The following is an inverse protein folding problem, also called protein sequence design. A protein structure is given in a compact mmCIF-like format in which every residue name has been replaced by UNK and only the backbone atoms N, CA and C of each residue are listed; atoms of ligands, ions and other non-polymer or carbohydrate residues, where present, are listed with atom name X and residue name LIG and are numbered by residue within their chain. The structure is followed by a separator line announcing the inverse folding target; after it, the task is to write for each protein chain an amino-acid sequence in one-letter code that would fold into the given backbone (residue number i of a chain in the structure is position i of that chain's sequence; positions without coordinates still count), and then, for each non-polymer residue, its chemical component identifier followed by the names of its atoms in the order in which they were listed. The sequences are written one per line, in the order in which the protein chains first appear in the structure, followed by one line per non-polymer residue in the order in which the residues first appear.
data_IF_166482641710
#
_entry.id   IF_166482641710
#
_cell.length_a   1.000
_cell.length_b   1.000
_cell.length_c   1.000
_cell.angle_alpha   90.00
_cell.angle_beta   90.00
_cell.angle_gamma   90.00
#
_symmetry.space_group_name_H-M   'P 1'
#
loop_
_entity.id
_entity.type
_entity.pdbx_description
1 polymer ?
#
# COMPACT_ATOMS: atom_id res chain seq x y z
N UNK A 1 0.22 -17.44 4.86
CA UNK A 1 -1.14 -17.16 3.77
C UNK A 1 -2.07 -16.42 4.25
N UNK A 2 -2.95 -16.08 5.37
CA UNK A 2 -3.58 -14.45 5.29
C UNK A 2 -2.58 -13.76 5.45
N UNK A 3 -1.77 -13.47 5.97
CA UNK A 3 -0.70 -12.57 5.92
C UNK A 3 -0.04 -11.70 5.03
N UNK A 4 -0.03 -12.70 4.24
CA UNK A 4 -0.27 -12.20 2.56
C UNK A 4 -1.36 -11.92 1.96
N UNK A 5 -2.94 -12.12 1.70
CA UNK A 5 -3.99 -11.87 1.31
C UNK A 5 -4.26 -10.61 1.86
N UNK A 6 -4.12 -10.23 3.84
CA UNK A 6 -4.16 -9.27 4.00
C UNK A 6 -3.17 -7.86 3.28
N UNK A 7 -1.89 -8.37 3.07
CA UNK A 7 -0.86 -7.48 2.29
C UNK A 7 -1.33 -6.77 0.93
N UNK A 8 -2.00 -7.71 0.29
CA UNK A 8 -2.23 -7.53 -1.56
C UNK A 8 -3.89 -7.12 -1.06
N UNK A 9 -5.12 -7.19 -0.32
CA UNK A 9 -5.75 -6.18 -0.34
C UNK A 9 -5.73 -4.70 -0.06
N UNK A 10 -4.81 -4.93 1.41
CA UNK A 10 -4.43 -3.45 1.63
C UNK A 10 -4.14 -2.44 0.79
N UNK A 11 -3.09 -3.55 0.01
CA UNK A 11 -1.46 -2.81 -0.46
C UNK A 11 -2.83 -2.58 -2.13
N UNK A 12 -3.97 -2.61 -2.46
CA UNK A 12 -4.79 -2.77 -3.41
C UNK A 12 -5.43 -1.70 -2.84
N UNK A 13 -6.03 -1.16 -1.94
CA UNK A 13 -7.08 -0.45 -1.67
C UNK A 13 -6.83 0.80 -1.45
N UNK A 14 -5.22 0.96 -0.45
CA UNK A 14 -4.33 1.27 -0.04
C UNK A 14 -4.13 2.69 -2.02
N UNK A 15 -3.41 1.91 -2.40
CA UNK A 15 -3.29 2.41 -3.82
C UNK A 15 -4.28 3.05 -5.00
N UNK A 16 -5.79 2.25 -5.02
CA UNK A 16 -6.39 2.99 -5.75
C UNK A 16 -6.69 4.22 -5.03
N UNK A 17 -7.22 4.26 -3.70
CA UNK A 17 -7.81 5.26 -2.50
C UNK A 17 -6.46 6.76 -2.81
N UNK A 18 -5.26 6.47 -3.29
CA UNK A 18 -4.29 7.37 -3.56
C UNK A 18 -3.86 7.75 -4.80
N UNK A 19 -4.23 6.78 -5.78
CA UNK A 19 -4.60 7.11 -6.97
C UNK A 19 -6.04 8.47 -7.60
N UNK A 20 -7.01 7.89 -6.94
CA UNK A 20 -8.32 9.42 -6.63
C UNK A 20 -7.55 10.33 -6.14
N UNK A 21 -7.16 10.25 -4.98
CA UNK A 21 -6.90 11.48 -4.39
C UNK A 21 -5.79 11.90 -5.42
N UNK A 22 -4.82 11.28 -5.92
CA UNK A 22 -3.56 11.80 -6.81
C UNK A 22 -4.54 12.82 -7.63
N UNK A 23 -5.35 11.83 -8.60
CA UNK A 23 -5.82 12.56 -9.80
C UNK A 23 -6.77 13.86 -9.34
N UNK A 24 -7.98 14.16 -8.19
CA UNK A 24 -8.82 14.83 -8.07
C UNK A 24 -8.17 16.46 -7.23
N UNK A 25 -7.09 16.26 -6.73
CA UNK A 25 -6.42 16.90 -5.63
C UNK A 25 -5.16 17.02 -6.06
N UNK A 26 -4.71 16.31 -6.90
CA UNK A 26 -3.04 16.64 -6.80
C UNK A 26 -2.97 16.98 -8.28
N UNK A 27 -3.31 17.41 -9.31
CA UNK A 27 -3.56 18.07 -10.40
C UNK A 27 -3.52 16.60 -11.32
N UNK A 28 -4.54 15.73 -11.53
CA UNK A 28 -4.19 14.26 -12.24
C UNK A 28 -3.26 13.63 -12.14
N UNK A 29 -2.21 13.56 -10.97
CA UNK A 29 -1.07 12.53 -10.09
C UNK A 29 -1.56 11.73 -9.89
N UNK A 30 -1.77 10.40 -10.79
CA UNK A 30 -2.07 8.94 -10.63
C UNK A 30 -1.27 8.60 -10.12
N UNK A 31 0.12 9.14 -10.53
CA UNK A 31 1.33 7.91 -9.62
C UNK A 31 1.86 7.60 -8.61
N UNK A 32 1.03 8.79 -7.64
CA UNK A 32 0.65 8.83 -5.81
C UNK A 32 0.18 7.69 -5.45
N UNK A 33 -0.51 6.76 -6.02
CA UNK A 33 -0.99 5.54 -5.83
C UNK A 33 -0.60 4.54 -6.06
N UNK A 34 0.47 4.94 -6.96
CA UNK A 34 1.76 3.50 -6.92
C UNK A 34 2.57 4.04 -6.04
N UNK A 35 3.25 5.36 -5.41
CA UNK A 35 3.66 5.44 -4.62
C UNK A 35 3.95 4.71 -3.46
N UNK A 36 2.24 4.97 -2.98
CA UNK A 36 2.22 4.56 -1.20
C UNK A 36 1.53 3.43 -1.16
N UNK A 37 1.42 2.71 -2.05
CA UNK A 37 1.06 1.02 -2.33
C UNK A 37 1.91 0.92 -2.15
N UNK A 38 3.50 1.10 -2.68
CA UNK A 38 5.09 0.19 -2.47
C UNK A 38 5.38 0.37 -0.89
N UNK A 39 5.24 1.66 -0.79
CA UNK A 39 5.47 2.09 1.01
C UNK A 39 4.55 1.13 1.57
N UNK A 40 3.24 1.24 1.38
CA UNK A 40 2.83 0.21 2.63
C UNK A 40 2.64 -1.42 2.46
N UNK A 41 2.78 -1.74 1.17
CA UNK A 41 3.25 -2.88 0.70
C UNK A 41 4.82 -3.04 1.40
N UNK A 42 5.54 -2.69 1.55
CA UNK A 42 7.06 -2.84 2.41
C UNK A 42 7.08 -2.87 4.00
N UNK A 43 6.52 -1.71 4.41
CA UNK A 43 5.81 -1.63 5.70
C UNK A 43 5.24 -2.97 6.31
N UNK A 44 4.09 -3.64 5.30
CA UNK A 44 3.34 -4.45 6.19
C UNK A 44 4.32 -5.96 6.11
N UNK A 45 4.84 -6.37 4.78
CA UNK A 45 6.33 -7.31 4.91
C UNK A 45 7.21 -7.17 6.33
N UNK A 46 7.51 -6.01 6.50
CA UNK A 46 8.35 -5.61 7.64
C UNK A 46 7.45 -5.75 9.01
N UNK A 47 6.36 -5.40 8.79
CA UNK A 47 5.50 -5.72 10.23
C UNK A 47 4.99 -7.33 10.29
N UNK A 48 5.12 -7.69 9.10
CA UNK A 48 4.56 -9.61 9.46
C UNK A 48 5.91 -10.30 9.39
N UNK A 49 6.75 -10.19 9.12
CA UNK A 49 8.07 -11.03 8.82
C UNK A 49 9.35 -10.70 9.93
N UNK A 50 9.21 -9.13 10.76
CA UNK A 50 9.90 -8.81 11.62
C UNK A 50 9.39 -8.87 13.21
N UNK A 51 8.44 -9.83 13.39
CA UNK A 51 7.58 -10.55 14.52
C UNK A 51 8.58 -11.67 14.85
N UNK A 52 9.20 -12.10 14.35
CA UNK A 52 10.10 -13.83 14.49
C UNK A 52 11.00 -13.50 14.92
N UNK A 53 11.45 -12.10 15.64
CA UNK A 53 12.54 -12.19 16.53
C UNK A 53 12.15 -11.77 18.08
N UNK A 54 11.38 -12.25 18.27
CA UNK A 54 10.33 -11.93 20.07
C UNK A 54 9.62 -12.89 20.74
#
# INVERSE_FOLDING_TARGET
MLKSIITLIVTLIVGVVFMAIGNDFLNGSTDLGVIVAVAVAGALVVFFNGQKGK
#
